data_IF_422272348139
#
_entry.id   IF_422272348139
#
_cell.length_a   1.000
_cell.length_b   1.000
_cell.length_c   1.000
_cell.angle_alpha   90.00
_cell.angle_beta   90.00
_cell.angle_gamma   90.00
#
_symmetry.space_group_name_H-M   'P 1'
#
loop_
_entity.id
_entity.type
_entity.pdbx_description
1 polymer ?
#
# COMPACT_ATOMS: atom_id res chain seq x y z
N UNK A 1 -9.57 8.02 -19.53
CA UNK A 1 -8.44 8.66 -18.87
C UNK A 1 -8.03 6.74 -18.30
N UNK A 2 -7.08 6.55 -18.38
CA UNK A 2 -6.44 5.02 -17.89
C UNK A 2 -6.67 5.35 -16.36
N UNK A 3 -7.06 4.22 -15.85
CA UNK A 3 -7.47 3.61 -14.29
C UNK A 3 -6.34 3.98 -13.70
N UNK A 4 -4.96 3.22 -13.75
CA UNK A 4 -3.59 4.19 -13.32
C UNK A 4 -3.15 4.96 -12.85
N UNK A 5 -3.54 6.22 -13.36
CA UNK A 5 -3.88 7.63 -12.84
C UNK A 5 -4.02 7.91 -11.21
N UNK A 6 -5.43 7.38 -11.41
CA UNK A 6 -6.11 7.64 -10.10
C UNK A 6 -5.36 6.90 -9.11
N UNK A 7 -4.73 5.42 -9.53
CA UNK A 7 -3.73 4.95 -7.93
C UNK A 7 -3.01 5.41 -7.08
N UNK A 8 -3.05 7.09 -7.68
CA UNK A 8 -1.06 7.44 -7.06
C UNK A 8 -1.31 8.25 -5.74
N UNK A 9 -2.47 8.33 -5.14
CA UNK A 9 -2.49 9.48 -4.35
C UNK A 9 -2.10 8.29 -2.93
N UNK A 10 -3.48 7.64 -2.42
CA UNK A 10 -2.67 6.73 -1.26
C UNK A 10 -0.88 5.85 -1.53
N UNK A 11 -0.96 5.61 -2.64
CA UNK A 11 0.21 4.80 -2.77
C UNK A 11 1.30 5.73 -2.21
N UNK A 12 1.44 7.19 -2.81
CA UNK A 12 2.74 8.13 -2.47
C UNK A 12 2.61 8.59 -1.00
N UNK A 13 1.07 8.67 -0.48
CA UNK A 13 0.68 9.22 0.80
C UNK A 13 1.34 8.26 2.06
N UNK A 14 1.12 6.77 1.39
CA UNK A 14 1.58 5.82 2.55
C UNK A 14 3.71 5.73 2.24
N UNK A 15 3.92 5.64 1.06
CA UNK A 15 5.71 5.29 1.01
C UNK A 15 5.89 7.14 1.65
N UNK A 16 5.84 7.97 1.61
CA UNK A 16 6.42 9.46 2.54
C UNK A 16 6.20 9.05 3.57
N UNK A 17 4.93 8.60 4.21
CA UNK A 17 4.96 8.21 5.90
C UNK A 17 6.06 7.04 6.23
N UNK A 18 6.31 5.84 5.23
CA UNK A 18 6.92 5.07 5.23
C UNK A 18 8.53 5.71 5.62
N UNK A 19 8.85 6.55 4.46
CA UNK A 19 10.35 7.14 4.72
C UNK A 19 9.80 8.03 5.68
N UNK A 20 9.21 8.58 6.07
CA UNK A 20 9.63 9.92 7.02
C UNK A 20 9.56 9.12 8.59
N UNK A 21 8.82 7.49 8.66
CA UNK A 21 8.74 7.01 9.94
C UNK A 21 8.60 5.70 9.59
N UNK A 22 10.09 5.58 9.49
CA UNK A 22 10.74 4.06 9.31
C UNK A 22 10.72 3.01 10.05
N UNK A 23 10.53 3.23 10.98
CA UNK A 23 10.09 2.41 12.13
C UNK A 23 8.89 1.78 12.27
N UNK A 24 7.56 1.60 11.66
CA UNK A 24 7.02 1.04 11.33
C UNK A 24 7.25 -0.49 10.41
N UNK A 25 8.44 -0.32 9.59
CA UNK A 25 8.55 -1.30 8.95
C UNK A 25 10.28 -2.21 9.38
N UNK A 26 10.80 -1.36 9.70
CA UNK A 26 12.26 -1.14 9.88
C UNK A 26 12.64 -2.67 10.41
N UNK A 27 13.31 -3.51 9.61
CA UNK A 27 13.56 -5.11 10.51
C UNK A 27 12.49 -5.45 9.99
N UNK A 28 11.21 -5.28 9.57
CA UNK A 28 10.35 -6.41 9.69
C UNK A 28 10.07 -7.33 7.78
N UNK A 29 9.50 -8.26 8.15
CA UNK A 29 8.61 -8.61 6.84
C UNK A 29 7.90 -7.83 6.24
N UNK A 30 7.52 -7.28 5.13
CA UNK A 30 6.32 -6.98 5.01
C UNK A 30 5.66 -7.35 3.46
N UNK A 31 4.30 -6.79 3.38
CA UNK A 31 3.75 -7.22 2.33
C UNK A 31 3.21 -5.89 2.02
N UNK A 32 3.16 -6.18 0.80
CA UNK A 32 2.14 -4.93 -0.40
C UNK A 32 0.79 -5.36 -1.23
N UNK A 33 0.09 -5.69 -0.40
CA UNK A 33 -1.46 -5.61 -1.19
C UNK A 33 -1.60 -4.65 -2.42
N UNK A 34 -2.00 -5.46 -3.83
CA UNK A 34 -2.38 -4.57 -4.64
C UNK A 34 -1.06 -3.50 -5.22
N UNK A 35 0.03 -4.19 -4.98
CA UNK A 35 1.42 -3.03 -4.89
C UNK A 35 1.33 -2.20 -6.43
N UNK A 36 0.61 -2.57 -7.71
CA UNK A 36 0.98 -1.96 -8.47
C UNK A 36 2.06 -1.72 -9.33
N UNK A 37 2.44 0.11 -8.96
CA UNK A 37 3.97 0.12 -9.45
C UNK A 37 4.97 -0.07 -8.57
N UNK A 38 4.98 -0.78 -7.17
CA UNK A 38 5.41 -0.93 -6.81
C UNK A 38 6.45 0.47 -5.64
N UNK A 39 5.24 1.18 -5.20
CA UNK A 39 5.90 2.47 -4.88
C UNK A 39 6.35 2.64 -3.42
N UNK A 40 5.24 1.47 -2.71
CA UNK A 40 4.75 1.39 -1.34
C UNK A 40 5.89 0.39 -1.08
N UNK A 41 6.04 -0.73 -1.87
CA UNK A 41 6.86 -1.32 -1.57
C UNK A 41 8.44 -0.96 -1.77
N UNK A 42 8.41 -0.58 -2.95
CA UNK A 42 9.94 0.30 -2.76
C UNK A 42 10.09 1.14 -1.62
N UNK A 43 9.66 2.03 -1.10
CA UNK A 43 9.48 2.86 -0.03
C UNK A 43 9.77 1.77 1.37
N UNK A 44 9.23 0.81 1.42
CA UNK A 44 8.96 -0.26 2.71
C UNK A 44 10.43 -0.46 2.51
N UNK A 45 11.08 -1.05 1.64
CA UNK A 45 12.11 -1.02 1.35
C UNK A 45 13.88 -0.61 1.64
N UNK A 46 13.36 0.84 0.90
CA UNK A 46 13.92 1.73 1.84
C UNK A 46 14.40 2.12 3.08
N UNK A 47 12.90 2.30 3.33
CA UNK A 47 13.02 2.61 4.87
C UNK A 47 13.45 1.61 5.79
N UNK A 48 13.81 0.26 5.28
CA UNK A 48 14.81 -0.41 5.86
C UNK A 48 13.94 -1.82 6.86
N UNK A 49 13.00 -2.20 5.62
CA UNK A 49 12.22 -3.74 5.89
C UNK A 49 13.09 -4.33 5.38
N UNK A 50 13.18 -5.71 6.41
CA UNK A 50 13.93 -7.12 6.24
C UNK A 50 13.82 -7.83 4.83
N UNK A 51 12.45 -7.63 4.19
CA UNK A 51 12.19 -8.39 3.20
C UNK A 51 10.71 -7.52 3.30
N UNK A 52 10.77 -7.37 0.96
CA UNK A 52 9.15 -6.60 0.60
C UNK A 52 9.00 -7.49 -0.29
N UNK A 53 7.49 -7.94 0.31
CA UNK A 53 6.84 -9.02 -0.84
C UNK A 53 5.50 -8.44 -1.68
N UNK A 54 5.65 -7.75 -2.58
CA UNK A 54 4.76 -7.12 -3.84
C UNK A 54 3.49 -8.14 -3.70
N UNK A 55 2.67 -7.97 -4.04
CA UNK A 55 1.53 -8.89 -3.98
C UNK A 55 0.35 -8.20 -4.73
N UNK A 56 0.34 -8.54 -6.41
CA UNK A 56 -0.95 -8.63 -6.82
C UNK A 56 -1.13 -9.54 -8.06
N UNK A 57 -2.48 -9.55 -8.30
CA UNK A 57 -3.26 -10.16 -9.51
C UNK A 57 -2.89 -9.56 -10.57
N UNK A 58 -2.43 -9.03 -11.32
CA UNK A 58 -2.05 -8.20 -12.48
C UNK A 58 -0.86 -8.82 -12.92
N UNK A 59 -0.18 -9.45 -13.85
CA UNK A 59 1.26 -9.52 -14.09
C UNK A 59 2.14 -8.30 -14.94
N UNK A 60 1.33 -7.24 -14.97
CA UNK A 60 1.34 -6.11 -15.88
C UNK A 60 2.28 -5.43 -14.45
N UNK A 61 1.47 -5.44 -13.55
CA UNK A 61 2.06 -4.57 -12.58
C UNK A 61 3.16 -5.32 -11.80
N UNK A 62 3.15 -6.57 -11.44
CA UNK A 62 4.25 -7.03 -11.04
C UNK A 62 5.61 -7.11 -11.78
N UNK A 63 5.17 -6.89 -13.22
CA UNK A 63 6.56 -6.40 -13.98
C UNK A 63 6.94 -4.71 -13.96
N UNK A 64 5.61 -4.08 -13.65
CA UNK A 64 6.03 -2.50 -13.39
C UNK A 64 7.21 -2.28 -12.12
N UNK A 65 6.74 -3.10 -10.99
CA UNK A 65 7.24 -3.37 -9.83
C UNK A 65 8.35 -4.00 -10.03
N UNK A 66 8.85 -4.69 -11.11
CA UNK A 66 10.37 -5.34 -10.67
C UNK A 66 11.41 -4.15 -11.09
N UNK A 67 10.47 -3.80 -12.41
CA UNK A 67 11.33 -2.66 -13.13
C UNK A 67 11.38 -1.53 -12.63
N UNK A 68 11.04 -1.03 -11.91
CA UNK A 68 10.55 0.01 -10.80
C UNK A 68 11.94 -0.40 -9.14
N UNK A 69 11.96 -1.33 -9.05
CA UNK A 69 13.06 -1.80 -7.94
C UNK A 69 14.07 -1.88 -8.47
N UNK A 70 14.60 -2.22 -9.71
CA UNK A 70 15.60 -1.93 -10.25
C UNK A 70 16.00 -0.63 -10.56
N UNK A 71 15.66 0.28 -11.29
CA UNK A 71 15.92 1.62 -11.20
C UNK A 71 16.03 2.14 -9.74
N UNK A 72 15.80 1.66 -8.59
CA UNK A 72 15.56 2.20 -7.28
C UNK A 72 17.04 1.71 -6.38
N UNK A 73 17.70 0.14 -6.71
CA UNK A 73 18.85 -0.67 -6.83
C UNK A 73 17.99 -1.46 -5.50
N UNK A 74 16.91 -1.40 -5.09
CA UNK A 74 16.05 -2.57 -4.29
C UNK A 74 15.55 -3.97 -4.53
N UNK A 75 16.04 -4.96 -3.91
CA UNK A 75 15.31 -6.06 -3.83
C UNK A 75 14.09 -6.51 -2.97
N UNK A 76 13.23 -6.85 -4.13
CA UNK A 76 11.52 -7.24 -3.65
C UNK A 76 11.37 -8.75 -4.03
N UNK A 77 10.33 -9.09 -3.53
CA UNK A 77 9.87 -10.71 -3.79
C UNK A 77 8.20 -10.46 -4.36
N UNK A 78 7.82 -10.84 -5.07
CA UNK A 78 6.60 -10.92 -5.58
C UNK A 78 5.72 -12.38 -5.97
N UNK A 79 4.67 -11.94 -5.56
CA UNK A 79 3.44 -13.24 -5.29
C UNK A 79 1.91 -12.48 -5.61
N UNK A 80 1.68 -13.70 -7.16
CA UNK A 80 0.21 -12.99 -7.79
C UNK A 80 -0.86 -13.59 -7.15
N UNK A 81 -0.80 -13.92 -5.65
CA UNK A 81 -1.90 -14.32 -4.85
C UNK A 81 -1.18 -14.54 -3.60
N UNK A 82 -2.50 -13.78 -2.98
CA UNK A 82 -2.25 -13.00 -0.95
C UNK A 82 -2.03 -14.95 -0.50
N UNK A 83 -3.09 -15.70 -1.16
CA UNK A 83 -3.10 -17.14 -0.35
C UNK A 83 -2.27 -18.11 -0.09
N UNK A 84 -1.36 -17.58 -1.51
CA UNK A 84 0.54 -18.47 -1.24
C UNK A 84 1.49 -17.71 -0.50
N UNK A 85 0.79 -16.32 0.05
CA UNK A 85 1.99 -15.85 0.90
C UNK A 85 2.25 -16.48 2.47
N UNK A 86 3.72 -16.60 3.04
CA UNK A 86 3.73 -16.52 4.17
C UNK A 86 2.71 -15.67 5.09
N UNK A 87 2.86 -16.15 6.66
CA UNK A 87 2.48 -14.71 7.24
C UNK A 87 3.78 -13.72 7.51
N UNK A 88 3.43 -12.80 7.49
CA UNK A 88 4.05 -11.45 7.45
C UNK A 88 3.85 -10.56 9.03
N UNK A 89 4.92 -9.71 8.85
CA UNK A 89 4.60 -8.35 10.26
C UNK A 89 3.87 -7.85 9.93
N UNK A 90 4.04 -7.26 9.06
CA UNK A 90 2.94 -6.22 8.45
C UNK A 90 2.76 -5.79 7.05
N UNK A 91 1.07 -5.82 6.59
CA UNK A 91 0.43 -5.89 5.40
C UNK A 91 -0.03 -4.51 4.96
N UNK A 92 1.00 -3.81 4.25
CA UNK A 92 0.06 -2.54 3.67
C UNK A 92 -0.50 -2.53 2.54
N UNK A 93 -1.68 -1.70 2.56
CA UNK A 93 -2.63 -1.55 1.25
C UNK A 93 -3.18 -0.54 1.12
N UNK A 94 -2.91 0.19 -0.40
CA UNK A 94 -3.12 1.41 -0.67
C UNK A 94 -4.35 1.36 -1.71
N UNK A 95 -5.17 2.23 -1.81
CA UNK A 95 -6.69 2.41 -2.36
C UNK A 95 -7.00 1.20 -2.68
N UNK A 96 -7.10 0.24 -1.80
CA UNK A 96 -8.23 -0.78 -2.14
C UNK A 96 -9.66 -0.85 -1.61
N UNK A 97 -9.77 0.18 -1.28
CA UNK A 97 -11.40 0.12 -0.22
C UNK A 97 -12.68 0.52 -1.65
N UNK A 98 -12.05 0.94 -2.90
CA UNK A 98 -12.70 1.90 -3.66
C UNK A 98 -14.00 0.45 -4.23
N UNK A 99 -13.18 -0.61 -4.53
CA UNK A 99 -14.02 -1.54 -4.90
C UNK A 99 -14.32 -2.48 -3.97
N UNK A 100 -15.89 -2.85 -3.76
CA UNK A 100 -16.56 -3.68 -2.11
C UNK A 100 -15.81 -4.59 -2.30
N UNK A 101 -16.21 -5.58 -3.93
CA UNK A 101 -15.35 -6.42 -3.53
C UNK A 101 -13.69 -6.92 -2.17
N UNK A 102 -13.42 -5.91 -2.39
CA UNK A 102 -11.88 -5.50 -1.53
C UNK A 102 -12.00 -5.76 -0.46
N UNK A 103 -13.23 -5.04 0.27
CA UNK A 103 -13.82 -4.67 1.60
C UNK A 103 -13.65 -6.11 3.14
N UNK A 104 -13.71 -7.71 1.64
CA UNK A 104 -13.07 -8.56 2.25
C UNK A 104 -11.91 -9.00 2.54
N UNK A 105 -10.88 -7.89 1.38
CA UNK A 105 -9.97 -8.43 1.99
C UNK A 105 -9.48 -8.16 3.71
N UNK A 106 -10.32 -7.01 3.97
CA UNK A 106 -9.94 -6.76 5.60
C UNK A 106 -9.78 -7.25 6.82
N UNK A 107 -10.87 -8.48 6.13
CA UNK A 107 -10.89 -9.66 7.40
C UNK A 107 -9.87 -10.66 7.08
N UNK A 108 -9.62 -11.07 5.88
CA UNK A 108 -8.58 -11.88 5.41
C UNK A 108 -6.84 -11.44 5.78
N UNK A 109 -6.48 -9.81 5.76
CA UNK A 109 -5.63 -9.54 6.24
C UNK A 109 -4.87 -9.77 6.95
N UNK A 110 -5.38 -10.33 8.49
CA UNK A 110 -5.54 -10.65 9.50
C UNK A 110 -4.83 -11.69 9.66
N UNK A 111 -5.26 -13.07 8.72
CA UNK A 111 -4.81 -14.29 8.65
C UNK A 111 -3.46 -14.44 7.75
N UNK A 112 -2.54 -13.03 7.69
CA UNK A 112 -1.58 -12.89 6.97
C UNK A 112 -0.38 -12.34 7.66
N UNK A 113 -1.19 -11.39 8.71
CA UNK A 113 -0.21 -10.27 8.79
C UNK A 113 -0.39 -10.03 10.54
N UNK A 114 0.33 -9.07 11.30
CA UNK A 114 -0.32 -9.46 13.02
C UNK A 114 0.04 -7.58 13.01
N UNK A 115 0.11 -6.88 11.58
CA UNK A 115 -0.42 -5.60 11.88
C UNK A 115 -0.70 -5.34 10.29
N UNK A 116 -1.63 -4.68 10.22
CA UNK A 116 -2.36 -4.43 8.67
C UNK A 116 -2.41 -2.71 9.06
N UNK A 117 -2.44 -2.14 7.83
CA UNK A 117 -2.14 -0.46 7.35
C UNK A 117 -2.60 -0.64 6.18
N UNK A 118 -3.67 0.72 6.11
CA UNK A 118 -4.35 0.64 5.14
C UNK A 118 -4.57 2.65 4.86
N UNK A 119 -4.52 2.84 3.84
CA UNK A 119 -4.37 4.32 3.36
C UNK A 119 -5.13 4.43 1.67
N UNK A 120 -6.12 5.26 2.40
CA UNK A 120 -7.13 5.06 1.00
C UNK A 120 -7.94 7.01 1.24
N UNK A 121 -7.75 7.50 -0.30
CA UNK A 121 -8.12 8.65 -0.60
C UNK A 121 -9.64 9.23 -1.17
N UNK A 122 -10.58 7.50 -1.60
CA UNK A 122 -11.74 7.95 -2.01
C UNK A 122 -13.13 7.51 -1.22
N UNK A 123 -12.68 6.38 -0.18
CA UNK A 123 -13.62 6.01 0.57
C UNK A 123 -13.86 7.34 1.88
N UNK A 124 -14.95 7.63 2.00
CA UNK A 124 -15.18 8.75 2.88
C UNK A 124 -16.07 8.00 4.15
N UNK A 125 -15.77 8.47 5.59
CA UNK A 125 -16.49 7.67 6.09
C UNK A 125 -16.53 6.44 6.55
N UNK A 126 -15.92 5.93 5.89
CA UNK A 126 -15.76 4.09 6.04
C UNK A 126 -15.34 4.23 7.80
N UNK A 127 -15.79 2.64 8.06
CA UNK A 127 -15.74 2.08 9.69
C UNK A 127 -15.70 0.43 9.42
N UNK A 128 -14.97 0.03 10.27
CA UNK A 128 -14.73 -1.23 10.52
C UNK A 128 -14.57 -1.51 11.94
N UNK A 129 -14.89 -2.83 12.01
CA UNK A 129 -14.85 -2.67 14.05
C UNK A 129 -13.27 -3.15 13.98
N UNK A 130 -12.29 -3.74 13.51
CA UNK A 130 -11.32 -4.48 13.18
C UNK A 130 -9.89 -3.26 13.43
N UNK A 131 -10.31 -1.85 12.46
CA UNK A 131 -9.71 -0.78 12.12
C UNK A 131 -10.02 0.42 12.25
N UNK A 132 -9.07 1.11 12.79
CA UNK A 132 -9.15 2.59 13.10
C UNK A 132 -8.17 3.41 12.67
N UNK A 133 -9.15 4.96 12.45
CA UNK A 133 -8.86 5.92 11.58
C UNK A 133 -7.51 6.20 12.63
N UNK A 134 -6.33 6.54 12.02
CA UNK A 134 -5.43 6.95 12.91
C UNK A 134 -4.64 8.43 12.34
N UNK A 135 -4.97 8.58 11.49
CA UNK A 135 -4.37 9.77 10.46
C UNK A 135 -5.48 10.17 8.90
N UNK A 136 -4.95 11.88 9.11
CA UNK A 136 -5.36 11.95 7.55
C UNK A 136 -3.75 13.21 7.15
N UNK A 137 -3.77 12.61 5.71
CA UNK A 137 -2.38 13.37 5.13
C UNK A 137 -2.83 13.75 3.91
N UNK A 138 -2.74 15.39 3.47
CA UNK A 138 -2.57 15.59 2.09
C UNK A 138 -1.85 15.12 1.14
N UNK A 139 -1.82 14.40 0.20
CA UNK A 139 -0.72 13.96 -1.03
C UNK A 139 -1.19 14.92 -2.02
N UNK A 140 0.04 15.64 -2.92
CA UNK A 140 -0.30 15.66 -4.15
C UNK A 140 0.62 14.74 -5.16
N UNK A 141 0.39 14.45 -6.16
CA UNK A 141 0.86 13.90 -7.61
C UNK A 141 2.24 14.65 -7.82
N UNK A 142 3.16 14.21 -8.59
CA UNK A 142 4.28 14.85 -9.09
C UNK A 142 4.32 13.83 -10.70
N UNK A 143 4.09 14.70 -11.69
CA UNK A 143 3.37 16.21 -11.70
C UNK A 143 2.02 16.41 -11.45
N UNK A 144 2.04 17.65 -10.49
CA UNK A 144 0.52 17.70 -9.91
C UNK A 144 -0.54 18.18 -11.09
N UNK A 145 -1.04 17.29 -11.58
CA UNK A 145 -2.26 17.12 -12.60
C UNK A 145 -3.20 17.70 -12.33
N UNK A 146 -3.73 18.67 -11.24
CA UNK A 146 -4.33 19.13 -10.74
C UNK A 146 -5.63 18.84 -10.48
N UNK A 147 -5.98 17.88 -10.01
CA UNK A 147 -6.92 17.07 -9.27
C UNK A 147 -7.72 17.33 -8.20
N UNK A 148 -8.93 16.97 -7.88
CA UNK A 148 -9.69 17.54 -6.98
C UNK A 148 -9.49 17.79 -5.43
N UNK A 149 -9.49 18.48 -4.87
CA UNK A 149 -8.50 18.54 -3.34
C UNK A 149 -9.30 17.20 -2.78
N UNK A 150 -10.51 17.33 -3.21
CA UNK A 150 -11.45 15.94 -2.51
C UNK A 150 -10.63 14.39 -2.60
N UNK A 151 -9.56 14.27 -3.36
CA UNK A 151 -8.84 13.33 -3.20
C UNK A 151 -7.54 13.24 -3.14
N UNK A 152 -7.22 14.77 -2.98
CA UNK A 152 -5.83 14.83 -2.08
C UNK A 152 -5.68 14.43 -0.96
N UNK A 153 -6.84 14.20 -0.24
CA UNK A 153 -6.83 13.61 1.51
C UNK A 153 -6.52 11.96 1.27
N UNK A 154 -5.47 12.10 2.05
CA UNK A 154 -5.54 10.43 2.12
C UNK A 154 -5.82 9.72 3.88
N UNK A 155 -6.98 8.97 4.30
CA UNK A 155 -6.68 9.29 6.01
C UNK A 155 -6.26 7.52 5.86
N UNK A 156 -5.43 7.38 6.72
CA UNK A 156 -4.55 5.82 7.47
C UNK A 156 -5.05 5.33 8.89
N UNK A 157 -5.66 3.91 8.00
CA UNK A 157 -6.02 3.24 9.22
C UNK A 157 -5.34 1.86 9.91
N UNK A 158 -5.12 1.53 10.76
CA UNK A 158 -4.43 0.36 11.36
C UNK A 158 -5.39 -0.48 12.32
N UNK A 159 -5.02 -1.37 12.41
CA UNK A 159 -5.65 -2.84 13.00
C UNK A 159 -5.48 -2.14 14.32
N UNK A 160 -6.55 -2.64 15.38
CA UNK A 160 -6.74 -2.24 16.53
C UNK A 160 -5.79 -3.51 17.30
#
# INVERSE_FOLDING_TARGET
TPYWIFFFFSGLAMAQWLLAEPHHVKDKVVLDFGAGSGVVAIAAKMAGAKRVICCDIDPISLESCRENALLNNVELEYSDDLYKSEQVDVLLAADVLYDQCNRFFLDEFLKFAAEVWVADSRVKNFSHHKYMKIDERSATTWPDLDEAKEFKNVSFYKTL
#
